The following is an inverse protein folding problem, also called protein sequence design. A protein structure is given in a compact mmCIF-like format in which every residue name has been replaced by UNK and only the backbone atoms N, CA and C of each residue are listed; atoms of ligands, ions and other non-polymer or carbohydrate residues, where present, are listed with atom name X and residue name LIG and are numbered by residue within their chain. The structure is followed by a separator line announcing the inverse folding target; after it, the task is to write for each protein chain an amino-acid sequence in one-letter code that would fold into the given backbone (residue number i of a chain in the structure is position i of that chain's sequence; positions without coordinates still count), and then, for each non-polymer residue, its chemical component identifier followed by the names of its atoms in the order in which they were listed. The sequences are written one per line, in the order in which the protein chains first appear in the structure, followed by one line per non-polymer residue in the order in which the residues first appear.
data_IF_237171644242
#
_entry.id   IF_237171644242
#
_cell.length_a   1.000
_cell.length_b   1.000
_cell.length_c   1.000
_cell.angle_alpha   90.00
_cell.angle_beta   90.00
_cell.angle_gamma   90.00
#
_symmetry.space_group_name_H-M   'P 1'
#
loop_
_entity.id
_entity.type
_entity.pdbx_description
1 polymer ?
#
# COMPACT_ATOMS: atom_id res chain seq x y z
N UNK A 1 9.73 -24.85 1.63
CA UNK A 1 9.76 -23.81 1.51
C UNK A 1 10.15 -23.31 3.35
N UNK A 2 10.93 -22.81 3.41
CA UNK A 2 11.78 -22.37 4.83
C UNK A 2 10.99 -21.32 5.45
N UNK A 3 10.13 -20.27 4.81
CA UNK A 3 10.06 -19.09 4.77
C UNK A 3 8.20 -19.16 5.15
N UNK A 4 8.04 -18.35 5.87
CA UNK A 4 6.31 -18.26 6.55
C UNK A 4 5.23 -16.98 5.65
N UNK A 5 6.24 -16.17 5.68
CA UNK A 5 5.46 -14.45 5.27
C UNK A 5 4.79 -15.07 3.59
N UNK A 6 3.30 -14.33 2.97
CA UNK A 6 3.15 -13.18 4.17
C UNK A 6 1.90 -13.63 5.21
N UNK A 7 1.92 -14.99 5.02
CA UNK A 7 1.10 -15.30 6.75
C UNK A 7 1.54 -15.14 8.40
N UNK A 8 2.85 -14.92 8.41
CA UNK A 8 3.42 -14.43 9.37
C UNK A 8 4.71 -14.15 9.36
N UNK A 9 5.52 -13.32 10.10
CA UNK A 9 6.92 -13.07 10.13
C UNK A 9 7.54 -13.85 9.48
N UNK A 10 8.85 -13.85 9.02
CA UNK A 10 10.21 -14.79 9.63
C UNK A 10 11.20 -14.56 10.52
N UNK A 11 11.81 -15.42 10.99
CA UNK A 11 12.70 -15.41 11.87
C UNK A 11 13.77 -15.37 11.26
N UNK A 12 15.08 -14.88 10.69
CA UNK A 12 15.94 -15.21 9.67
C UNK A 12 17.39 -15.90 10.91
N UNK A 13 18.27 -16.60 10.78
CA UNK A 13 19.47 -16.90 11.36
C UNK A 13 20.57 -16.09 10.71
N UNK A 14 20.94 -15.57 11.12
CA UNK A 14 22.81 -14.48 9.93
C UNK A 14 23.48 -15.59 10.86
N UNK A 15 23.98 -15.91 9.88
CA UNK A 15 25.29 -16.67 10.43
C UNK A 15 26.58 -15.48 10.61
N UNK A 16 27.69 -16.71 11.48
CA UNK A 16 28.42 -15.58 11.89
C UNK A 16 29.67 -15.32 11.56
N UNK A 17 30.95 -15.14 11.66
CA UNK A 17 32.14 -14.90 11.14
C UNK A 17 32.67 -16.51 11.35
N UNK A 18 32.24 -17.46 11.99
CA UNK A 18 32.54 -18.64 12.62
C UNK A 18 32.15 -20.10 11.76
N UNK A 19 30.98 -19.47 11.38
CA UNK A 19 30.29 -20.71 10.79
C UNK A 19 31.23 -21.26 9.52
N UNK A 20 31.33 -21.99 9.13
CA UNK A 20 31.07 -22.94 7.32
C UNK A 20 30.41 -23.02 6.65
N UNK A 21 30.25 -22.48 5.59
CA UNK A 21 29.33 -22.89 4.27
C UNK A 21 28.56 -24.40 4.41
N UNK A 22 29.13 -25.51 5.32
CA UNK A 22 28.06 -26.81 5.49
C UNK A 22 27.79 -26.76 6.75
N UNK A 23 27.57 -25.37 6.89
CA UNK A 23 27.05 -25.25 8.56
C UNK A 23 26.18 -26.27 9.24
N UNK A 24 25.79 -26.83 10.29
CA UNK A 24 24.35 -27.91 10.24
C UNK A 24 23.50 -26.73 10.78
N UNK A 25 23.94 -25.52 11.58
CA UNK A 25 22.53 -24.90 11.69
C UNK A 25 22.70 -23.71 10.71
N UNK A 26 23.37 -22.74 10.60
CA UNK A 26 23.36 -21.99 9.37
C UNK A 26 24.00 -22.38 8.09
N UNK A 27 23.27 -23.07 7.42
CA UNK A 27 24.26 -24.04 5.92
C UNK A 27 23.75 -23.05 5.07
N UNK A 28 24.92 -23.14 4.12
CA UNK A 28 25.09 -21.39 3.24
C UNK A 28 23.89 -21.60 2.15
N UNK A 29 23.96 -22.95 1.66
CA UNK A 29 22.67 -22.82 0.59
C UNK A 29 21.13 -23.06 1.27
N UNK A 30 21.11 -23.09 2.35
CA UNK A 30 19.39 -22.88 3.17
C UNK A 30 19.57 -21.44 3.60
N UNK A 31 20.69 -20.53 3.82
CA UNK A 31 20.41 -19.23 3.69
C UNK A 31 19.86 -18.57 2.31
N UNK A 32 20.43 -18.57 1.52
CA UNK A 32 20.76 -18.56 -0.01
C UNK A 32 19.05 -18.61 -0.14
N UNK A 33 18.47 -19.85 -0.02
CA UNK A 33 17.37 -20.15 -0.29
C UNK A 33 15.90 -19.26 0.76
N UNK A 34 16.44 -19.35 1.85
CA UNK A 34 15.31 -18.81 2.51
C UNK A 34 15.57 -16.96 2.29
N UNK A 35 16.77 -16.75 1.88
CA UNK A 35 16.29 -15.10 1.76
C UNK A 35 16.03 -14.58 0.03
N UNK A 36 15.65 -16.26 -0.71
CA UNK A 36 15.32 -15.47 -1.48
C UNK A 36 14.02 -16.22 -1.87
N UNK A 37 13.63 -17.27 -0.97
CA UNK A 37 11.97 -16.91 -0.62
C UNK A 37 11.31 -15.97 -0.08
N UNK A 38 11.85 -15.28 1.21
CA UNK A 38 11.66 -14.11 1.39
C UNK A 38 11.13 -12.63 0.56
N UNK A 39 12.37 -12.78 -0.43
CA UNK A 39 12.00 -11.39 -1.07
C UNK A 39 10.82 -11.70 -2.31
N UNK A 40 10.65 -13.32 -2.93
CA UNK A 40 9.71 -13.12 -3.73
C UNK A 40 8.17 -13.38 -2.87
N UNK A 41 8.13 -13.69 -1.73
CA UNK A 41 7.03 -13.61 -0.75
C UNK A 41 6.56 -11.88 -1.00
N UNK A 42 7.79 -11.02 -0.53
CA UNK A 42 7.67 -9.81 0.04
C UNK A 42 6.84 -9.20 -1.82
N UNK A 43 7.61 -9.69 -3.01
CA UNK A 43 7.66 -8.90 -4.15
C UNK A 43 5.99 -9.44 -4.38
N UNK A 44 5.43 -10.17 -3.92
CA UNK A 44 4.17 -10.79 -4.41
C UNK A 44 2.78 -10.24 -3.39
N UNK A 45 3.54 -9.66 -2.49
CA UNK A 45 2.45 -9.40 -1.20
C UNK A 45 2.56 -7.23 -1.63
N UNK A 46 3.56 -6.95 -2.24
CA UNK A 46 3.57 -5.80 -2.89
C UNK A 46 2.99 -5.65 -4.44
N UNK A 47 3.14 -6.65 -5.09
CA UNK A 47 2.64 -6.30 -6.68
C UNK A 47 3.27 -5.91 -7.35
N UNK A 48 3.60 -5.58 -8.62
CA UNK A 48 4.60 -5.15 -9.52
C UNK A 48 3.97 -3.39 -9.33
N UNK A 49 5.22 -2.76 -9.33
CA UNK A 49 5.21 -1.34 -9.15
C UNK A 49 3.96 -1.23 -8.15
N UNK A 50 4.27 -1.36 -7.12
CA UNK A 50 3.36 -0.87 -5.80
C UNK A 50 3.24 0.43 -5.76
N UNK A 51 4.29 1.45 -6.12
CA UNK A 51 4.16 2.76 -6.16
C UNK A 51 3.32 3.70 -6.81
N UNK A 52 3.13 3.02 -8.43
CA UNK A 52 2.09 3.51 -8.77
C UNK A 52 3.07 4.25 -9.95
N UNK A 53 1.53 5.76 -10.11
CA UNK A 53 2.81 6.54 -10.46
C UNK A 53 3.11 7.82 -9.67
N UNK A 54 3.42 7.02 -8.18
CA UNK A 54 4.06 7.97 -6.98
C UNK A 54 5.59 7.61 -7.31
N UNK A 55 6.42 8.09 -6.59
CA UNK A 55 7.94 8.36 -6.26
C UNK A 55 8.11 6.67 -5.21
N UNK A 56 7.37 6.70 -4.61
CA UNK A 56 7.36 5.64 -3.52
C UNK A 56 5.73 5.07 -3.23
N UNK A 57 6.63 3.57 -2.36
CA UNK A 57 4.84 3.48 -1.48
C UNK A 57 4.30 4.60 -1.06
N UNK A 58 5.20 4.58 0.34
CA UNK A 58 5.00 5.86 0.95
C UNK A 58 4.62 7.22 0.83
N UNK A 59 4.35 7.47 -0.57
CA UNK A 59 3.86 8.71 -1.55
C UNK A 59 2.74 8.52 -1.40
N UNK A 60 2.52 6.99 -1.98
CA UNK A 60 1.03 6.41 -2.71
C UNK A 60 0.03 6.61 -1.27
N UNK A 61 0.37 5.84 -0.78
CA UNK A 61 -0.60 5.48 0.64
C UNK A 61 -1.12 7.00 1.52
N UNK A 62 0.12 7.97 1.36
CA UNK A 62 -0.37 9.23 1.88
C UNK A 62 -1.55 9.62 1.12
N UNK A 63 -0.96 9.96 -0.48
CA UNK A 63 -1.95 10.68 -1.03
C UNK A 63 -3.82 9.75 -1.02
N UNK A 64 -3.58 8.39 -0.57
CA UNK A 64 -4.77 8.11 -0.46
C UNK A 64 -5.39 8.19 1.10
N UNK A 65 -4.39 8.74 1.72
CA UNK A 65 -5.23 9.21 3.01
C UNK A 65 -6.11 10.49 3.38
N UNK A 66 -5.91 11.23 2.12
CA UNK A 66 -6.96 12.23 2.15
C UNK A 66 -8.61 11.81 1.19
N UNK A 67 -9.19 12.57 1.64
CA UNK A 67 -10.08 12.23 0.84
C UNK A 67 -9.79 12.51 -0.98
N UNK A 68 -9.75 13.96 -1.25
CA UNK A 68 -9.47 14.25 -2.63
C UNK A 68 -8.23 13.53 -3.05
N UNK A 69 -7.35 12.45 -2.78
CA UNK A 69 -6.48 11.51 -3.28
C UNK A 69 -7.17 10.82 -3.91
N UNK A 70 -8.61 9.78 -3.70
CA UNK A 70 -9.33 8.97 -4.68
C UNK A 70 -9.70 9.08 -5.32
N UNK A 71 -9.46 8.38 -6.07
CA UNK A 71 -9.55 8.40 -8.28
C UNK A 71 -11.23 8.52 -8.23
N UNK A 72 -11.89 8.32 -7.17
CA UNK A 72 -13.59 8.65 -7.67
C UNK A 72 -14.02 9.69 -6.75
N UNK A 73 -13.17 10.65 -6.22
CA UNK A 73 -13.45 11.39 -5.65
C UNK A 73 -12.37 13.01 -6.25
N UNK A 74 -13.60 14.20 -6.49
CA UNK A 74 -12.58 15.61 -6.80
C UNK A 74 -13.44 16.03 -6.12
N UNK A 75 -12.27 16.93 -5.07
CA UNK A 75 -12.76 18.04 -4.16
C UNK A 75 -11.99 19.33 -4.46
N UNK A 76 -12.66 20.63 -5.06
CA UNK A 76 -12.25 21.87 -5.46
C UNK A 76 -12.84 23.04 -4.64
N UNK A 77 -12.09 23.79 -4.38
CA UNK A 77 -12.33 25.15 -3.58
C UNK A 77 -13.00 24.82 -2.76
N UNK A 78 -12.90 24.17 -1.83
CA UNK A 78 -13.50 23.54 -0.57
C UNK A 78 -13.61 24.68 0.36
N UNK A 79 -14.84 24.75 1.06
CA UNK A 79 -15.64 25.74 1.92
C UNK A 79 -16.24 24.99 3.14
N UNK A 80 -16.42 25.51 4.22
CA UNK A 80 -17.26 25.30 5.17
C UNK A 80 -18.55 25.31 4.89
N UNK A 81 -19.36 24.19 5.04
CA UNK A 81 -20.68 23.86 4.89
C UNK A 81 -20.82 22.85 3.45
N UNK A 82 -19.62 22.89 3.00
CA UNK A 82 -19.67 22.29 1.23
C UNK A 82 -20.39 20.85 1.36
N UNK A 83 -21.37 20.28 0.79
CA UNK A 83 -21.87 18.49 0.91
C UNK A 83 -20.76 17.72 -0.24
N UNK A 84 -21.01 16.29 -0.03
CA UNK A 84 -20.54 16.05 -0.99
C UNK A 84 -21.62 15.16 -1.92
N UNK A 85 -21.61 15.14 -2.93
CA UNK A 85 -22.47 14.46 -3.81
C UNK A 85 -21.93 13.63 -5.23
N UNK A 86 -22.68 12.64 -5.14
CA UNK A 86 -22.16 12.15 -6.54
C UNK A 86 -23.08 12.81 -7.60
N UNK A 87 -22.01 12.49 -8.70
CA UNK A 87 -22.62 13.35 -9.77
C UNK A 87 -23.12 12.31 -11.22
N UNK A 88 -22.97 11.40 -10.90
CA UNK A 88 -23.19 10.43 -11.99
C UNK A 88 -21.53 9.83 -12.14
N UNK A 89 -20.32 10.47 -11.84
CA UNK A 89 -19.33 9.67 -12.20
C UNK A 89 -18.45 9.72 -11.01
N UNK A 90 -18.38 10.74 -10.41
CA UNK A 90 -17.42 10.97 -9.33
C UNK A 90 -18.35 11.08 -7.97
N UNK A 91 -17.57 11.63 -6.83
CA UNK A 91 -17.97 12.39 -5.20
C UNK A 91 -17.61 13.73 -5.47
N UNK A 92 -18.36 14.82 -5.52
CA UNK A 92 -17.70 16.07 -5.99
C UNK A 92 -18.14 17.17 -4.64
N UNK A 93 -17.64 17.98 -4.23
CA UNK A 93 -17.97 19.06 -3.39
C UNK A 93 -19.12 19.91 -3.83
N UNK A 94 -20.33 20.04 -3.30
CA UNK A 94 -20.97 21.46 -3.89
C UNK A 94 -21.59 22.13 -2.13
N UNK A 95 -21.50 23.82 -2.73
CA UNK A 95 -22.25 24.51 -1.92
C UNK A 95 -23.72 24.09 -1.39
N UNK A 96 -23.69 23.72 -0.11
CA UNK A 96 -25.05 23.19 0.58
C UNK A 96 -26.34 24.17 -0.28
N UNK A 97 -26.42 25.14 -0.87
CA UNK A 97 -27.11 26.07 -1.49
C UNK A 97 -27.58 25.41 -2.61
N UNK A 98 -27.02 24.86 -3.09
CA UNK A 98 -26.29 24.09 -4.64
C UNK A 98 -27.34 22.57 -4.70
N UNK A 99 -27.59 22.01 -3.69
CA UNK A 99 -27.54 20.67 -3.24
C UNK A 99 -29.43 20.85 -2.52
N UNK A 100 -29.44 21.53 -1.84
CA UNK A 100 -30.94 22.12 -1.16
C UNK A 100 -31.82 23.01 -1.65
N UNK A 101 -31.30 23.20 -2.76
CA UNK A 101 -32.38 24.73 -3.42
C UNK A 101 -33.20 23.70 -3.92
N UNK A 102 -34.61 23.33 -3.21
CA UNK A 102 -35.73 22.80 -3.35
C UNK A 102 -36.56 22.63 -4.89
N UNK A 103 -36.06 23.76 -5.63
CA UNK A 103 -36.92 23.89 -6.97
C UNK A 103 -35.92 22.88 -8.07
N UNK A 104 -35.12 22.88 -7.33
CA UNK A 104 -34.23 22.29 -8.45
C UNK A 104 -33.77 20.52 -8.57
N UNK A 105 -34.79 19.71 -7.94
CA UNK A 105 -34.71 18.77 -7.91
C UNK A 105 -35.98 17.52 -8.16
#
# INVERSE_FOLDING_TARGET
MATNYPNSLDVLINPTVNDALNSVTVPHHQQHANLNDAMEAVQTILGINPAGSHLTIKDRMQASEALNGLTDVTITSVEAGNVLRHNGLKWVNYAEKDVTDGGNF
#
